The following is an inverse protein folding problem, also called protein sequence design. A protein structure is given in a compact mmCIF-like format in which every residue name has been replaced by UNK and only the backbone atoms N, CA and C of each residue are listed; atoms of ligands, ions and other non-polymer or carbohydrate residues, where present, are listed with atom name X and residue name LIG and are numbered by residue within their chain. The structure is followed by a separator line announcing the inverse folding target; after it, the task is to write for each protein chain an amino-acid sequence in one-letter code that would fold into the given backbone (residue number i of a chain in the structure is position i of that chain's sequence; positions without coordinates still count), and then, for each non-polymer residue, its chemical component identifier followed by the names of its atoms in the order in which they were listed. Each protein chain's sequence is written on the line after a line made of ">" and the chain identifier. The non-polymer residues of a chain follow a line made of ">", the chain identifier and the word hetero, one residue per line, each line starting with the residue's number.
data_IF_489454099389
#
_entry.id   IF_489454099389
#
_cell.length_a   1.000
_cell.length_b   1.000
_cell.length_c   1.000
_cell.angle_alpha   90.00
_cell.angle_beta   90.00
_cell.angle_gamma   90.00
#
_symmetry.space_group_name_H-M   'P 1'
#
loop_
_entity.id
_entity.type
_entity.pdbx_description
1 polymer ?
#
# COMPACT_ATOMS: atom_id res chain seq x y z
N UNK A 1 -34.24 -46.53 -15.42
CA UNK A 1 -34.07 -45.62 -14.79
C UNK A 1 -32.95 -45.22 -13.84
N UNK A 2 -32.08 -46.03 -13.45
CA UNK A 2 -31.76 -45.97 -12.44
C UNK A 2 -30.23 -45.63 -12.93
N UNK A 3 -29.32 -45.27 -14.35
CA UNK A 3 -28.33 -45.33 -14.67
C UNK A 3 -28.03 -43.80 -15.04
N UNK A 4 -29.24 -43.10 -15.55
CA UNK A 4 -29.05 -41.56 -15.86
C UNK A 4 -29.19 -40.74 -14.33
N UNK A 5 -29.81 -40.92 -13.46
CA UNK A 5 -30.14 -39.78 -12.14
C UNK A 5 -28.53 -39.66 -11.69
N UNK A 6 -27.36 -41.17 -11.77
CA UNK A 6 -26.44 -40.91 -11.13
C UNK A 6 -25.01 -39.91 -11.98
N UNK A 7 -25.65 -39.95 -13.57
CA UNK A 7 -24.94 -39.00 -14.13
C UNK A 7 -25.11 -37.92 -13.93
N UNK A 8 -26.23 -37.60 -13.88
CA UNK A 8 -26.88 -35.97 -13.41
C UNK A 8 -26.40 -35.60 -11.64
N UNK A 9 -26.29 -36.59 -10.89
CA UNK A 9 -26.01 -36.23 -9.05
C UNK A 9 -24.66 -36.04 -9.45
N UNK A 10 -23.66 -36.70 -9.94
CA UNK A 10 -22.62 -36.55 -10.11
C UNK A 10 -21.78 -35.06 -10.69
N UNK A 11 -22.99 -35.10 -11.78
CA UNK A 11 -22.47 -33.59 -12.64
C UNK A 11 -22.86 -32.51 -11.84
N UNK A 12 -24.26 -32.51 -10.88
CA UNK A 12 -24.52 -31.61 -9.63
C UNK A 12 -23.51 -31.57 -9.09
N UNK A 13 -22.93 -32.41 -8.38
CA UNK A 13 -21.62 -32.73 -7.25
C UNK A 13 -20.06 -31.49 -7.55
N UNK A 14 -19.98 -32.20 -8.98
CA UNK A 14 -18.48 -31.78 -9.73
C UNK A 14 -19.21 -30.00 -9.27
N UNK A 15 -20.16 -29.95 -10.18
CA UNK A 15 -20.21 -28.17 -10.51
C UNK A 15 -20.53 -27.35 -9.11
N UNK A 16 -21.18 -28.34 -7.69
CA UNK A 16 -20.57 -27.91 -6.71
C UNK A 16 -19.37 -27.38 -6.03
N UNK A 17 -18.85 -28.25 -6.47
CA UNK A 17 -17.04 -28.45 -6.10
C UNK A 17 -16.63 -27.29 -7.36
N UNK A 18 -16.78 -26.74 -8.19
CA UNK A 18 -16.22 -25.76 -9.15
C UNK A 18 -17.17 -24.12 -8.52
N UNK A 19 -17.80 -24.13 -8.10
CA UNK A 19 -18.75 -22.86 -7.30
C UNK A 19 -18.19 -22.73 -5.79
N UNK A 20 -17.54 -23.66 -5.05
CA UNK A 20 -16.53 -23.50 -4.09
C UNK A 20 -15.29 -22.48 -4.42
N UNK A 21 -15.80 -21.24 -5.15
CA UNK A 21 -14.47 -20.15 -4.71
C UNK A 21 -14.39 -20.27 -3.33
N UNK A 22 -13.46 -20.62 -2.80
CA UNK A 22 -12.91 -20.05 -1.48
C UNK A 22 -13.37 -18.70 -0.85
N UNK A 23 -14.28 -18.69 -0.49
CA UNK A 23 -14.90 -16.98 -0.02
C UNK A 23 -14.37 -16.85 0.94
N UNK A 24 -13.21 -15.70 0.43
CA UNK A 24 -12.88 -15.35 1.97
C UNK A 24 -13.42 -14.50 2.72
N UNK A 25 -13.45 -15.51 4.19
CA UNK A 25 -14.41 -14.87 5.12
C UNK A 25 -13.64 -13.92 5.68
N UNK A 26 -14.44 -12.62 5.81
CA UNK A 26 -13.45 -11.02 6.11
C UNK A 26 -12.68 -10.96 5.83
N UNK A 27 -12.71 -9.87 4.39
CA UNK A 27 -11.72 -9.44 3.59
C UNK A 27 -11.11 -8.12 4.35
N UNK A 28 -11.27 -7.78 5.25
CA UNK A 28 -10.65 -6.88 5.97
C UNK A 28 -10.19 -7.84 7.35
N UNK A 29 -8.65 -7.66 8.66
CA UNK A 29 -8.80 -8.06 9.95
C UNK A 29 -9.27 -7.20 10.78
N UNK A 30 -10.49 -7.64 11.60
CA UNK A 30 -11.16 -6.36 12.29
C UNK A 30 -10.51 -6.61 13.95
N UNK A 31 -10.75 -5.98 14.42
CA UNK A 31 -9.87 -5.70 15.82
C UNK A 31 -10.95 -6.42 16.75
N UNK A 32 -12.03 -6.55 16.74
CA UNK A 32 -12.94 -7.36 17.61
C UNK A 32 -12.69 -8.59 17.46
N UNK A 33 -12.55 -9.31 16.69
CA UNK A 33 -11.43 -10.57 16.33
C UNK A 33 -9.98 -10.92 16.44
N UNK A 34 -9.61 -9.86 16.55
CA UNK A 34 -7.96 -9.84 16.98
C UNK A 34 -7.72 -10.30 18.67
N UNK A 35 -6.80 -10.50 18.72
CA UNK A 35 -5.94 -10.85 20.27
C UNK A 35 -6.02 -9.63 21.07
N UNK A 36 -5.62 -8.23 20.00
CA UNK A 36 -5.65 -7.06 20.71
C UNK A 36 -6.76 -6.24 21.60
N UNK A 37 -7.61 -6.75 21.15
CA UNK A 37 -9.10 -6.13 21.43
C UNK A 37 -9.34 -5.68 22.59
N UNK A 38 -9.03 -6.50 23.61
CA UNK A 38 -9.37 -6.31 25.34
C UNK A 38 -8.40 -5.53 25.20
N UNK A 39 -7.16 -5.45 25.35
CA UNK A 39 -6.15 -4.38 25.23
C UNK A 39 -6.16 -3.31 24.80
N UNK A 40 -7.46 -2.46 23.67
CA UNK A 40 -7.16 -1.74 23.23
C UNK A 40 -8.72 -0.89 23.54
N UNK A 41 -9.19 -1.75 23.62
CA UNK A 41 -10.62 -1.50 24.36
C UNK A 41 -10.46 -0.94 25.70
N UNK A 42 -9.38 -1.48 26.61
CA UNK A 42 -9.15 -0.70 28.01
C UNK A 42 -8.82 0.30 28.05
N UNK A 43 -7.81 1.11 26.93
CA UNK A 43 -7.82 1.91 26.78
C UNK A 43 -7.96 3.60 25.96
N UNK A 44 -9.48 3.26 25.50
CA UNK A 44 -10.78 3.80 25.07
C UNK A 44 -10.93 4.92 25.74
N UNK A 45 -10.64 5.21 26.81
CA UNK A 45 -10.83 6.57 27.86
C UNK A 45 -9.19 7.04 27.41
N UNK A 46 -8.51 6.76 27.57
CA UNK A 46 -7.26 7.58 27.03
C UNK A 46 -7.24 8.01 25.15
N UNK A 47 -7.66 7.15 24.67
CA UNK A 47 -8.02 7.89 22.51
C UNK A 47 -9.26 8.88 22.88
N UNK A 48 -9.66 8.68 23.83
CA UNK A 48 -10.62 9.64 23.70
C UNK A 48 -10.10 11.69 24.58
N UNK A 49 -9.10 10.90 25.54
CA UNK A 49 -8.37 11.77 25.99
C UNK A 49 -7.57 12.91 25.36
N UNK A 50 -6.98 12.19 24.76
CA UNK A 50 -5.44 11.98 23.50
C UNK A 50 -6.41 13.35 22.20
N UNK A 51 -7.12 12.92 21.41
CA UNK A 51 -8.01 13.38 21.08
C UNK A 51 -8.59 14.84 21.46
N UNK A 52 -9.05 15.09 22.61
CA UNK A 52 -9.42 15.47 23.22
C UNK A 52 -8.71 17.14 23.61
N UNK A 53 -7.51 16.60 23.83
CA UNK A 53 -6.19 17.60 24.36
C UNK A 53 -5.47 17.53 22.88
N UNK A 54 -5.38 17.00 22.45
CA UNK A 54 -4.96 17.03 20.56
C UNK A 54 -5.09 18.76 20.14
N UNK A 55 -3.87 19.26 19.66
CA UNK A 55 -3.98 20.12 18.89
C UNK A 55 -4.93 20.93 18.16
N UNK A 56 -5.63 19.60 17.47
CA UNK A 56 -6.60 19.79 16.82
C UNK A 56 -8.15 19.97 17.13
N UNK A 57 -8.29 20.06 18.08
CA UNK A 57 -9.91 20.12 19.19
C UNK A 57 -9.85 21.62 19.53
N UNK A 58 -8.62 22.33 19.11
CA UNK A 58 -9.15 23.69 19.26
C UNK A 58 -9.79 24.51 17.92
N UNK A 59 -10.36 23.60 16.76
CA UNK A 59 -11.32 23.99 15.54
C UNK A 59 -12.31 24.16 16.21
N UNK A 60 -13.04 24.15 17.61
CA UNK A 60 -14.22 24.21 17.60
C UNK A 60 -15.59 23.47 17.84
N UNK A 61 -15.10 22.43 17.75
CA UNK A 61 -16.19 20.78 18.12
C UNK A 61 -16.28 20.66 19.37
N UNK A 62 -17.43 19.68 19.35
CA UNK A 62 -17.95 19.27 20.89
C UNK A 62 -16.62 18.05 21.31
N UNK A 63 -16.47 17.76 22.64
CA UNK A 63 -15.62 17.44 23.25
C UNK A 63 -16.41 15.49 22.63
N UNK A 64 -15.24 14.95 22.37
CA UNK A 64 -15.38 13.52 22.22
C UNK A 64 -15.51 12.46 23.62
N UNK A 65 -16.52 11.96 23.27
CA UNK A 65 -17.08 11.01 24.19
C UNK A 65 -16.75 9.47 23.68
N UNK A 66 -16.63 8.50 24.55
CA UNK A 66 -16.74 6.74 24.39
C UNK A 66 -17.61 6.59 23.47
N UNK A 67 -18.80 6.89 23.09
CA UNK A 67 -19.46 6.44 22.06
C UNK A 67 -19.57 6.95 21.00
N UNK A 68 -18.31 7.90 20.81
CA UNK A 68 -17.88 8.38 19.17
C UNK A 68 -16.76 7.58 18.96
N UNK A 69 -16.38 6.22 19.51
CA UNK A 69 -14.72 5.75 19.13
C UNK A 69 -15.28 4.78 18.76
N UNK A 70 -14.93 4.49 17.69
CA UNK A 70 -15.55 2.73 16.29
C UNK A 70 -14.58 1.67 16.56
N UNK A 71 -14.05 1.18 17.73
CA UNK A 71 -13.55 -0.28 17.76
C UNK A 71 -14.07 -1.01 16.82
N UNK A 72 -15.10 -1.17 15.97
CA UNK A 72 -15.82 -2.37 15.39
C UNK A 72 -15.07 -2.03 13.57
N UNK A 73 -14.75 -0.99 13.37
CA UNK A 73 -14.16 -0.20 12.12
C UNK A 73 -13.05 -0.02 12.62
N UNK A 74 -11.98 -0.14 13.25
CA UNK A 74 -10.73 -0.14 13.39
C UNK A 74 -10.33 -1.02 12.64
N UNK A 75 -8.89 -0.54 12.11
CA UNK A 75 -8.37 -1.05 10.06
C UNK A 75 -6.59 -1.15 10.78
N UNK A 76 -6.34 -2.30 10.70
CA UNK A 76 -4.67 -2.67 11.12
C UNK A 76 -4.10 -2.22 10.37
N UNK A 77 -3.07 -1.07 10.21
CA UNK A 77 -2.09 -1.24 9.28
C UNK A 77 -0.64 -1.41 9.39
N UNK A 78 -0.21 -2.42 8.70
CA UNK A 78 1.01 -3.28 8.95
C UNK A 78 2.01 -1.89 8.37
N UNK A 79 3.45 -1.53 9.07
CA UNK A 79 4.51 -0.63 8.78
C UNK A 79 5.49 -0.93 8.27
N UNK A 80 6.43 -0.40 7.69
CA UNK A 80 7.74 -0.51 7.00
C UNK A 80 7.38 -1.84 6.17
N UNK A 81 6.93 -2.60 6.02
CA UNK A 81 6.94 -3.52 5.07
C UNK A 81 7.43 -3.59 3.64
N UNK A 82 8.26 -4.87 4.10
CA UNK A 82 9.45 -4.86 2.68
C UNK A 82 9.03 -5.48 1.39
N UNK A 83 7.24 -5.28 1.49
CA UNK A 83 6.73 -5.69 -0.05
C UNK A 83 7.08 -5.55 -0.94
N UNK A 84 7.32 -4.03 -1.37
CA UNK A 84 7.27 -3.83 -2.88
C UNK A 84 8.99 -3.52 -2.78
N UNK A 85 9.47 -3.17 -1.75
CA UNK A 85 11.26 -3.19 -1.71
C UNK A 85 11.82 -4.36 -2.60
N UNK A 86 11.67 -5.73 -1.80
CA UNK A 86 12.10 -6.82 -1.93
C UNK A 86 10.93 -7.71 -2.83
N UNK A 87 10.01 -6.85 -3.18
CA UNK A 87 9.21 -7.78 -4.50
C UNK A 87 8.31 -8.95 -4.06
N UNK A 88 7.88 -8.44 -2.76
CA UNK A 88 7.16 -10.12 -2.23
C UNK A 88 5.94 -10.15 -2.73
N UNK A 89 5.78 -11.08 -3.04
CA UNK A 89 4.19 -10.99 -4.46
C UNK A 89 3.23 -12.24 -3.96
N UNK A 90 3.90 -13.51 -3.36
CA UNK A 90 3.50 -14.46 -3.11
C UNK A 90 2.60 -14.95 -2.02
N UNK A 91 1.59 -15.21 -1.66
CA UNK A 91 0.99 -15.36 -0.33
C UNK A 91 1.64 -15.72 0.23
N UNK A 92 2.79 -16.88 0.96
CA UNK A 92 3.51 -17.74 2.27
C UNK A 92 4.25 -16.48 2.32
N UNK A 93 4.57 -15.52 1.24
CA UNK A 93 6.33 -14.59 1.61
C UNK A 93 5.69 -13.36 1.80
N UNK A 94 4.32 -13.23 1.44
CA UNK A 94 3.18 -11.59 2.45
C UNK A 94 3.29 -12.09 3.18
N UNK A 95 2.57 -13.17 3.91
CA UNK A 95 2.07 -13.28 5.09
C UNK A 95 3.20 -13.85 5.84
N UNK A 96 4.28 -13.86 5.58
CA UNK A 96 5.94 -14.03 6.51
C UNK A 96 5.85 -12.81 6.70
N UNK A 97 5.94 -11.65 5.66
CA UNK A 97 6.31 -10.28 5.71
C UNK A 97 5.68 -9.62 6.83
N UNK A 98 4.02 -9.78 6.37
CA UNK A 98 3.08 -9.21 7.22
C UNK A 98 3.61 -9.33 8.91
N UNK A 99 3.44 -10.85 9.07
CA UNK A 99 3.96 -10.94 10.26
C UNK A 99 5.19 -10.93 11.15
N UNK A 100 5.49 -10.53 10.56
CA UNK A 100 7.26 -9.94 11.31
C UNK A 100 7.20 -8.37 10.95
N UNK A 101 6.45 -7.59 10.45
CA UNK A 101 6.29 -6.31 10.51
C UNK A 101 5.57 -5.54 11.71
N UNK A 102 5.99 -4.27 12.10
CA UNK A 102 4.96 -3.61 13.02
C UNK A 102 4.15 -3.28 12.88
N UNK A 103 3.04 -3.48 13.69
CA UNK A 103 1.73 -2.33 13.03
C UNK A 103 1.33 -1.74 13.97
N UNK A 104 -0.36 -0.61 13.71
CA UNK A 104 -0.48 -0.06 14.52
C UNK A 104 -2.22 -0.48 13.67
N UNK A 105 -2.89 -0.33 14.90
CA UNK A 105 -4.63 0.34 14.77
C UNK A 105 -5.25 1.13 14.17
N UNK A 106 -5.38 1.89 13.71
CA UNK A 106 -6.52 3.01 13.28
C UNK A 106 -7.86 3.02 13.92
N UNK A 107 -7.86 3.51 14.66
CA UNK A 107 -9.35 4.40 15.12
C UNK A 107 -10.04 5.07 14.83
N UNK A 108 -11.09 5.03 13.71
CA UNK A 108 -11.83 5.96 13.59
C UNK A 108 -12.99 6.67 14.86
N UNK A 109 -13.09 7.53 14.91
CA UNK A 109 -14.00 8.30 15.48
C UNK A 109 -14.75 9.71 15.28
N UNK A 110 -15.97 9.25 14.77
CA UNK A 110 -17.05 10.40 14.54
C UNK A 110 -17.74 11.17 15.65
N UNK A 111 -17.58 13.08 15.56
CA UNK A 111 -18.02 13.33 15.99
C UNK A 111 -18.53 14.28 15.15
N UNK A 112 -19.90 14.55 15.43
CA UNK A 112 -20.98 15.29 14.17
C UNK A 112 -20.40 15.04 13.04
N UNK A 113 -19.86 15.80 12.07
CA UNK A 113 -19.52 15.49 10.50
C UNK A 113 -18.15 15.09 10.86
N UNK A 114 -17.43 15.61 11.66
CA UNK A 114 -15.60 15.16 11.84
C UNK A 114 -15.16 13.87 12.00
N UNK A 115 -14.58 13.71 10.99
CA UNK A 115 -13.75 12.13 11.18
C UNK A 115 -12.30 12.63 12.13
N UNK A 116 -12.09 11.79 13.18
CA UNK A 116 -10.38 11.40 13.64
C UNK A 116 -10.43 10.07 13.58
N UNK A 117 -9.22 9.84 12.91
CA UNK A 117 -8.23 8.97 13.26
C UNK A 117 -7.15 8.78 14.22
N UNK A 118 -7.16 8.03 15.71
CA UNK A 118 -6.22 7.58 16.55
C UNK A 118 -5.79 6.41 16.42
N UNK A 119 -4.03 6.80 15.91
CA UNK A 119 -2.92 5.85 15.69
C UNK A 119 -2.67 4.94 16.92
N UNK A 120 -3.32 3.82 17.00
CA UNK A 120 -3.04 3.15 18.17
C UNK A 120 -1.69 2.06 18.10
N UNK A 121 -0.38 2.23 18.80
CA UNK A 121 0.85 1.46 18.64
C UNK A 121 0.96 0.76 19.85
N UNK A 122 2.02 -0.06 20.06
CA UNK A 122 2.88 -0.22 21.16
C UNK A 122 4.12 0.38 20.77
N UNK A 123 4.91 0.77 21.95
CA UNK A 123 6.49 1.03 22.15
C UNK A 123 7.02 -0.35 21.42
N UNK A 124 8.02 0.21 20.76
CA UNK A 124 8.91 -0.85 19.97
C UNK A 124 10.16 -0.75 21.11
N UNK A 125 11.03 -1.97 21.32
CA UNK A 125 12.00 -2.17 22.29
C UNK A 125 13.32 -1.80 21.25
N UNK A 126 14.96 -1.75 21.87
CA UNK A 126 15.88 -1.75 21.80
C UNK A 126 16.16 -2.80 20.25
N UNK A 127 15.71 -3.61 20.43
CA UNK A 127 15.47 -4.43 18.48
C UNK A 127 14.40 -4.06 17.92
N UNK A 128 13.12 -3.13 18.05
CA UNK A 128 12.51 -2.22 17.07
C UNK A 128 10.65 -3.32 17.44
N UNK A 129 10.98 -4.27 18.07
CA UNK A 129 10.24 -5.16 18.15
C UNK A 129 9.30 -4.73 18.86
N UNK A 130 7.56 -4.78 19.20
CA UNK A 130 6.53 -4.02 19.43
C UNK A 130 6.59 -4.88 21.23
N UNK A 131 6.68 -4.52 22.05
CA UNK A 131 6.62 -5.27 23.03
C UNK A 131 5.49 -4.58 24.24
N UNK A 132 5.94 -3.28 23.88
CA UNK A 132 5.33 -2.45 25.35
C UNK A 132 3.89 -2.42 25.13
N UNK A 133 3.21 -1.92 26.27
CA UNK A 133 1.54 -1.81 26.08
C UNK A 133 1.11 -0.87 24.87
N UNK A 134 -0.34 -0.72 24.59
CA UNK A 134 -0.91 -0.47 23.98
C UNK A 134 -1.18 1.23 23.95
N UNK A 135 -0.97 2.00 23.67
CA UNK A 135 -1.28 3.62 23.39
C UNK A 135 -1.04 4.42 22.54
N UNK A 136 -1.48 5.49 22.17
CA UNK A 136 -2.31 6.81 21.20
C UNK A 136 -0.81 7.59 20.79
N UNK A 137 -0.43 7.31 19.75
CA UNK A 137 0.61 7.76 18.97
C UNK A 137 0.14 9.18 18.40
N UNK A 138 -0.91 9.30 17.99
CA UNK A 138 -0.55 10.64 17.08
C UNK A 138 -2.33 10.29 16.98
N UNK A 139 -3.18 11.38 16.24
CA UNK A 139 -4.19 11.81 16.05
C UNK A 139 -4.35 13.02 14.29
N UNK A 140 -4.99 12.06 13.20
CA UNK A 140 -5.25 12.76 12.01
C UNK A 140 -6.55 13.47 12.25
N UNK A 141 -6.93 14.46 11.78
CA UNK A 141 -8.23 14.99 11.72
C UNK A 141 -8.74 15.53 10.51
N UNK A 142 -9.66 14.88 9.81
CA UNK A 142 -9.73 15.35 8.35
C UNK A 142 -11.78 16.32 8.53
N UNK A 143 -11.42 17.03 7.45
CA UNK A 143 -12.80 17.89 7.42
C UNK A 143 -13.84 16.92 7.49
N UNK A 144 -15.13 17.84 7.51
CA UNK A 144 -16.26 17.40 7.15
C UNK A 144 -16.73 16.45 5.84
N UNK A 145 -17.34 15.36 5.99
CA UNK A 145 -17.57 14.25 4.88
C UNK A 145 -16.35 13.15 4.36
N UNK A 146 -15.46 13.49 4.88
CA UNK A 146 -14.38 12.59 4.79
C UNK A 146 -14.84 11.14 5.16
N UNK A 147 -14.65 10.10 4.45
CA UNK A 147 -14.58 8.52 4.62
C UNK A 147 -13.66 8.39 5.29
N UNK A 148 -13.79 6.89 6.49
CA UNK A 148 -13.19 5.81 7.28
C UNK A 148 -12.29 5.52 5.96
N UNK A 149 -11.40 4.52 6.93
CA UNK A 149 -10.53 3.75 5.51
C UNK A 149 -11.21 2.74 5.17
N UNK A 150 -12.48 1.80 5.89
CA UNK A 150 -13.11 0.87 5.22
C UNK A 150 -14.19 1.40 4.43
N UNK A 151 -14.76 2.50 4.44
CA UNK A 151 -15.53 3.26 3.64
C UNK A 151 -14.94 3.65 2.15
N UNK A 152 -13.81 4.15 2.64
CA UNK A 152 -13.07 4.60 1.23
C UNK A 152 -12.25 3.04 0.20
N UNK A 153 -12.22 2.07 1.14
CA UNK A 153 -11.82 0.80 0.45
C UNK A 153 -12.84 0.33 -0.19
N UNK A 154 -14.58 0.39 0.57
CA UNK A 154 -15.82 -0.14 -0.05
C UNK A 154 -16.03 0.64 -1.75
N UNK A 155 -15.72 2.03 -1.30
CA UNK A 155 -16.09 3.05 -2.50
C UNK A 155 -14.90 2.42 -3.27
N UNK A 156 -13.84 2.21 -3.55
CA UNK A 156 -12.62 1.65 -4.36
C UNK A 156 -13.02 0.75 -4.98
N UNK A 157 -13.48 0.09 -4.03
CA UNK A 157 -13.62 -1.77 -4.69
C UNK A 157 -14.93 -1.45 -5.64
N UNK A 158 -15.84 -0.60 -5.32
CA UNK A 158 -17.05 -0.33 -6.60
C UNK A 158 -16.83 0.04 -7.71
N UNK A 159 -16.29 1.59 -7.18
CA UNK A 159 -15.57 1.98 -8.89
C UNK A 159 -14.38 1.18 -9.47
N UNK A 160 -13.95 0.29 -9.01
CA UNK A 160 -13.12 -0.46 -9.59
C UNK A 160 -13.45 -1.99 -9.96
N UNK A 161 -15.08 -2.40 -9.82
CA UNK A 161 -15.51 -3.58 -9.71
C UNK A 161 -15.09 -5.02 -9.40
N UNK A 162 -14.49 -4.22 -8.23
CA UNK A 162 -13.64 -5.64 -7.57
C UNK A 162 -14.66 -5.93 -6.28
N UNK A 163 -14.78 -7.38 -6.31
CA UNK A 163 -15.70 -8.10 -5.39
C UNK A 163 -14.97 -8.02 -4.34
N UNK A 164 -15.22 -7.62 -3.42
CA UNK A 164 -15.15 -7.79 -1.85
C UNK A 164 -14.61 -9.05 -1.05
N UNK A 165 -15.24 -10.05 -1.76
CA UNK A 165 -14.97 -11.73 -0.91
C UNK A 165 -14.46 -12.44 -2.08
N UNK A 166 -13.44 -11.53 -3.00
CA UNK A 166 -12.35 -12.05 -3.85
C UNK A 166 -11.30 -12.36 -3.83
N UNK A 167 -10.88 -11.42 -2.37
CA UNK A 167 -9.57 -11.17 -2.10
C UNK A 167 -9.69 -10.67 -0.22
N UNK A 168 -8.46 -10.99 0.23
CA UNK A 168 -7.97 -10.54 1.18
C UNK A 168 -7.64 -9.20 1.27
N UNK A 169 -7.99 -8.26 2.07
CA UNK A 169 -7.17 -6.72 2.24
C UNK A 169 -6.37 -6.73 3.39
N UNK A 170 -5.81 -5.95 3.28
CA UNK A 170 -4.67 -5.29 4.46
C UNK A 170 -4.12 -4.00 3.66
N UNK A 171 -4.08 -2.75 4.71
CA UNK A 171 -3.27 -1.41 4.90
C UNK A 171 -1.70 -1.86 4.91
N UNK A 172 -1.15 -1.40 4.33
CA UNK A 172 0.40 -1.23 4.70
C UNK A 172 0.76 0.25 4.43
N UNK A 173 1.49 0.96 5.22
CA UNK A 173 2.27 2.27 5.24
C UNK A 173 3.42 2.05 5.35
N UNK A 174 4.14 3.33 5.47
CA UNK A 174 5.65 3.57 5.43
C UNK A 174 6.49 2.47 4.27
N UNK A 175 5.87 2.35 3.55
CA UNK A 175 6.41 1.08 2.11
C UNK A 175 7.13 2.22 1.42
N UNK A 176 8.68 1.78 1.33
CA UNK A 176 9.18 2.21 0.39
C UNK A 176 9.09 2.22 -0.94
N UNK A 177 8.60 2.68 -1.87
CA UNK A 177 9.00 4.60 -2.18
C UNK A 177 8.04 4.98 -1.80
N UNK A 178 6.43 4.64 -1.84
CA UNK A 178 5.36 5.30 -1.32
C UNK A 178 4.70 4.81 0.09
N UNK A 179 5.09 5.64 0.98
CA UNK A 179 5.70 5.89 2.19
C UNK A 179 3.86 5.77 2.63
N UNK A 180 2.93 6.70 1.69
CA UNK A 180 1.84 6.83 1.90
C UNK A 180 1.06 5.63 1.87
N UNK A 181 -0.41 5.13 2.79
CA UNK A 181 -1.10 4.32 2.92
C UNK A 181 -2.00 3.68 1.81
N UNK A 182 -1.26 2.45 1.75
CA UNK A 182 -2.32 1.26 0.58
C UNK A 182 -3.04 0.02 1.06
N UNK A 183 -3.68 -0.08 0.40
CA UNK A 183 -4.53 -1.19 0.55
C UNK A 183 -4.28 -2.08 -0.35
N UNK A 184 -3.63 -3.38 -0.49
CA UNK A 184 -2.85 -4.38 -0.60
C UNK A 184 -4.06 -5.53 -1.03
N UNK A 185 -4.59 -6.20 -1.99
CA UNK A 185 -5.40 -7.08 -2.33
C UNK A 185 -4.58 -8.12 -2.84
N UNK A 186 -4.68 -9.46 -1.91
CA UNK A 186 -4.03 -10.82 -1.52
C UNK A 186 -5.19 -11.79 -1.68
N UNK A 187 -5.02 -12.65 -3.15
CA UNK A 187 -5.96 -13.78 -3.25
C UNK A 187 -5.08 -14.79 -2.68
N UNK A 188 -5.27 -16.48 -3.15
CA UNK A 188 -5.24 -17.71 -2.34
C UNK A 188 -3.80 -18.19 -2.99
N UNK A 189 -3.09 -16.53 -4.00
CA UNK A 189 -2.04 -17.08 -4.33
C UNK A 189 -0.54 -16.28 -4.28
N UNK A 190 -1.52 -14.68 -4.67
CA UNK A 190 -0.67 -13.74 -4.22
C UNK A 190 -1.39 -12.46 -4.67
N UNK A 191 -0.10 -11.43 -4.60
CA UNK A 191 -0.89 -9.67 -4.48
C UNK A 191 -1.14 -9.36 -5.92
N UNK A 192 -2.45 -8.98 -5.85
CA UNK A 192 -2.89 -8.28 -7.07
C UNK A 192 -3.11 -6.90 -7.76
N UNK A 193 -3.49 -6.53 -6.51
CA UNK A 193 -3.72 -5.30 -6.54
C UNK A 193 -3.57 -4.11 -5.10
N UNK A 194 -3.02 -3.05 -5.48
CA UNK A 194 -2.18 -1.39 -4.91
C UNK A 194 -3.93 -0.73 -4.85
N UNK A 195 -4.13 -0.20 -4.39
CA UNK A 195 -5.23 0.36 -4.01
C UNK A 195 -5.05 1.70 -2.41
N UNK A 196 -4.67 2.80 -3.04
CA UNK A 196 -4.10 4.00 -2.33
C UNK A 196 -5.75 4.18 -1.42
N UNK A 197 -5.43 4.59 0.09
CA UNK A 197 -6.33 4.53 1.33
C UNK A 197 -6.42 5.89 1.44
N UNK A 198 -5.85 7.04 0.89
CA UNK A 198 -5.71 8.48 0.90
C UNK A 198 -5.35 9.12 -0.38
N UNK A 199 -6.11 10.25 -0.68
CA UNK A 199 -5.46 10.99 -1.76
C UNK A 199 -4.15 11.57 -1.48
N UNK A 200 -3.44 11.58 -0.95
CA UNK A 200 -1.88 11.45 -0.46
C UNK A 200 -1.42 10.07 -1.14
N UNK A 201 -1.76 9.16 -1.28
CA UNK A 201 -0.88 8.13 -1.62
C UNK A 201 -1.44 8.02 -3.01
N UNK A 202 -2.91 8.28 -4.01
CA UNK A 202 -3.18 8.41 -5.02
C UNK A 202 -2.68 9.24 -5.07
N UNK A 203 -2.06 10.47 -4.81
CA UNK A 203 -0.82 11.48 -5.94
C UNK A 203 0.16 10.72 -6.19
N UNK A 204 1.20 9.91 -5.43
CA UNK A 204 1.67 8.86 -5.36
C UNK A 204 1.94 7.91 -6.54
N UNK A 205 0.75 7.65 -7.37
CA UNK A 205 0.52 6.91 -8.32
C UNK A 205 0.30 7.50 -9.13
N UNK A 206 1.25 7.57 -10.43
CA UNK A 206 1.00 8.25 -11.97
C UNK A 206 0.88 7.35 -12.97
N UNK A 207 0.11 7.48 -14.41
CA UNK A 207 0.18 6.92 -15.07
C UNK A 207 0.48 7.80 -16.51
N UNK A 208 1.48 7.99 -16.62
CA UNK A 208 1.68 8.97 -17.78
C UNK A 208 1.32 8.48 -19.70
N UNK A 209 0.96 6.75 -19.25
CA UNK A 209 0.81 6.39 -20.72
C UNK A 209 -1.00 6.55 -20.76
N UNK A 210 -1.61 7.61 -19.87
CA UNK A 210 -2.98 8.17 -20.22
C UNK A 210 -3.02 9.18 -20.49
N UNK A 211 -3.84 9.64 -21.04
CA UNK A 211 -3.90 11.13 -21.73
C UNK A 211 -4.31 11.89 -19.97
N UNK A 212 -4.71 11.28 -19.06
CA UNK A 212 -5.23 11.80 -17.86
C UNK A 212 -4.52 12.04 -17.19
N UNK A 213 -3.97 13.55 -16.57
CA UNK A 213 -2.90 14.49 -15.48
C UNK A 213 -3.83 13.61 -14.61
N UNK A 214 -2.93 13.27 -13.48
CA UNK A 214 -3.12 13.10 -11.52
C UNK A 214 -3.87 14.15 -11.30
N UNK A 215 -4.92 14.14 -10.68
CA UNK A 215 -6.05 15.03 -10.29
C UNK A 215 -5.37 15.23 -9.14
N UNK A 216 -5.08 14.34 -8.17
CA UNK A 216 -4.56 14.72 -7.26
C UNK A 216 -3.36 15.65 -6.80
N UNK A 217 -2.92 16.76 -6.03
CA UNK A 217 -1.95 17.45 -5.58
C UNK A 217 -1.70 17.58 -4.37
N UNK A 218 -0.35 17.47 -3.94
CA UNK A 218 0.24 17.50 -2.39
C UNK A 218 -0.43 18.65 -1.45
N UNK A 219 -0.85 19.36 -2.05
CA UNK A 219 -1.06 20.54 -1.03
C UNK A 219 -2.89 20.48 -0.35
N UNK A 220 -3.31 19.98 -0.41
CA UNK A 220 -4.16 20.27 0.77
C UNK A 220 -4.71 18.78 1.53
N UNK A 221 -5.20 19.20 2.62
CA UNK A 221 -5.75 18.61 3.97
C UNK A 221 -6.62 16.93 3.18
N UNK A 222 -5.67 16.17 3.35
CA UNK A 222 -5.83 15.01 2.60
C UNK A 222 -7.21 14.57 2.79
N UNK A 223 -8.37 14.46 1.64
CA UNK A 223 -9.76 14.33 1.56
C UNK A 223 -9.44 12.49 0.96
N UNK A 224 -10.40 12.26 1.66
CA UNK A 224 -11.23 10.60 0.65
C UNK A 224 -11.43 11.07 -0.38
N UNK A 225 -11.91 10.18 -1.02
CA UNK A 225 -12.48 10.16 -2.84
C UNK A 225 -13.74 9.70 -2.38
N UNK A 226 -14.82 10.21 -2.07
CA UNK A 226 -16.27 9.50 -2.46
C UNK A 226 -16.53 8.66 -3.41
N UNK A 227 -16.17 8.76 -4.65
CA UNK A 227 -15.87 8.00 -5.93
C UNK A 227 -15.16 6.87 -5.50
N UNK A 228 -14.19 6.58 -4.61
CA UNK A 228 -13.13 5.77 -4.85
C UNK A 228 -11.84 6.41 -5.25
N UNK A 229 -10.67 5.10 -5.15
CA UNK A 229 -9.61 5.35 -5.54
C UNK A 229 -9.35 4.51 -6.72
N UNK A 230 -8.72 4.38 -7.95
CA UNK A 230 -8.50 3.59 -8.88
C UNK A 230 -7.21 2.37 -8.24
N UNK A 231 -7.57 1.33 -8.61
CA UNK A 231 -6.80 0.29 -8.35
C UNK A 231 -5.59 -0.30 -9.58
N UNK A 232 -4.61 -0.47 -9.34
CA UNK A 232 -3.55 -0.73 -9.83
C UNK A 232 -2.89 -1.72 -9.88
N UNK A 233 -2.61 -2.39 -10.53
CA UNK A 233 -1.50 -3.91 -10.63
C UNK A 233 -0.58 -3.92 -10.04
N UNK A 234 -0.34 -4.28 -9.11
CA UNK A 234 0.76 -5.13 -8.34
C UNK A 234 2.31 -4.77 -8.99
N UNK A 235 1.88 -5.77 -9.90
CA UNK A 235 3.58 -5.50 -10.37
C UNK A 235 3.86 -4.67 -11.01
N UNK A 236 3.12 -3.52 -12.09
CA UNK A 236 3.19 -2.80 -12.30
C UNK A 236 3.38 -1.13 -11.52
N UNK A 237 2.76 -1.68 -10.51
CA UNK A 237 3.85 -0.22 -9.38
C UNK A 237 4.81 -0.75 -8.77
N UNK A 238 5.14 -2.29 -8.44
CA UNK A 238 6.48 -2.26 -8.07
C UNK A 238 7.93 -2.50 -9.30
N UNK A 239 7.32 -2.69 -10.18
CA UNK A 239 8.38 -2.34 -11.53
C UNK A 239 8.48 -0.98 -11.56
N UNK A 240 7.58 0.04 -11.54
CA UNK A 240 7.82 1.72 -11.41
C UNK A 240 8.78 2.26 -10.51
N UNK A 241 8.31 1.43 -8.89
CA UNK A 241 8.81 1.78 -7.53
C UNK A 241 10.49 1.45 -7.78
N UNK A 242 10.81 0.26 -8.93
CA UNK A 242 12.27 0.01 -9.12
C UNK A 242 12.88 0.79 -9.57
N UNK A 243 12.27 1.59 -10.68
CA UNK A 243 13.16 2.93 -11.15
C UNK A 243 12.92 4.09 -10.18
N UNK A 244 12.53 4.02 -9.18
CA UNK A 244 12.81 5.15 -8.27
C UNK A 244 13.81 5.60 -7.60
N UNK A 245 15.31 6.25 -7.57
CA UNK A 245 16.70 6.03 -7.07
C UNK A 245 16.48 6.33 -5.90
N UNK A 246 17.59 5.14 -4.83
CA UNK A 246 17.37 4.86 -3.51
C UNK A 246 17.73 5.89 -3.06
N UNK A 247 17.68 6.70 -3.05
CA UNK A 247 18.14 8.35 -2.37
C UNK A 247 17.23 8.85 -2.12
N UNK A 248 15.41 8.16 -2.34
CA UNK A 248 14.29 8.49 -1.64
C UNK A 248 13.92 7.96 -0.69
N UNK A 249 15.03 7.00 -0.06
CA UNK A 249 14.62 6.47 0.87
C UNK A 249 15.30 6.94 2.27
N UNK A 250 16.26 7.73 2.53
CA UNK A 250 17.37 8.13 3.81
C UNK A 250 16.43 9.41 4.39
N UNK A 251 14.95 9.56 3.97
CA UNK A 251 14.93 10.74 4.80
C UNK A 251 13.38 11.08 5.13
N UNK A 252 12.60 9.86 4.87
CA UNK A 252 11.21 9.99 5.53
C UNK A 252 9.61 10.46 4.02
N UNK A 253 10.94 10.97 3.02
CA UNK A 253 10.28 11.45 1.79
C UNK A 253 9.55 9.83 0.98
N UNK A 254 8.03 10.03 0.52
CA UNK A 254 7.91 9.73 -0.45
C UNK A 254 7.76 9.71 -1.56
N UNK A 255 7.96 9.09 -3.25
CA UNK A 255 8.53 9.30 -4.16
C UNK A 255 7.14 9.46 -5.07
N UNK A 256 6.82 10.32 -6.08
CA UNK A 256 5.95 9.63 -6.77
C UNK A 256 6.48 8.42 -8.32
N UNK A 257 5.74 7.84 -7.65
CA UNK A 257 5.91 6.84 -9.27
C UNK A 257 5.32 6.89 -10.45
N UNK A 258 6.11 6.59 -11.74
CA UNK A 258 5.01 6.54 -12.86
C UNK A 258 4.99 4.99 -13.24
N UNK A 259 3.24 4.62 -13.50
CA UNK A 259 3.57 3.24 -14.12
C UNK A 259 3.13 3.16 -15.12
N UNK A 260 3.41 4.42 -15.80
CA UNK A 260 3.18 4.62 -17.51
C UNK A 260 4.28 4.09 -18.33
N UNK A 261 5.33 5.00 -17.75
CA UNK A 261 6.84 5.13 -18.15
C UNK A 261 7.45 3.68 -17.99
N UNK A 262 7.81 3.18 -19.33
CA UNK A 262 8.43 1.90 -19.67
C UNK A 262 9.55 1.72 -18.58
N UNK A 263 10.15 0.79 -17.68
CA UNK A 263 11.39 0.70 -17.23
C UNK A 263 12.44 0.54 -18.04
N UNK A 264 13.26 1.12 -18.14
CA UNK A 264 14.12 1.53 -18.91
C UNK A 264 15.42 0.53 -18.43
N UNK A 265 15.57 -0.19 -18.79
CA UNK A 265 16.99 -1.74 -18.10
C UNK A 265 18.06 -0.65 -18.10
N UNK A 266 18.55 0.00 -17.29
CA UNK A 266 19.99 0.20 -16.67
C UNK A 266 20.83 -0.40 -17.12
N UNK A 267 20.79 -1.38 -17.36
CA UNK A 267 22.00 -2.81 -17.95
C UNK A 267 22.03 -2.66 -19.64
N UNK A 268 21.48 -1.92 -20.05
CA UNK A 268 21.03 -1.24 -21.63
C UNK A 268 22.04 0.07 -22.18
N UNK A 269 22.22 0.49 -21.12
CA UNK A 269 22.58 2.15 -21.06
C UNK A 269 24.29 1.81 -20.60
N UNK A 270 24.16 1.02 -19.35
CA UNK A 270 25.82 0.40 -19.12
C UNK A 270 26.63 0.01 -20.26
N UNK A 271 25.93 -0.99 -20.80
CA UNK A 271 26.59 -1.90 -21.74
C UNK A 271 26.68 -0.83 -23.02
N UNK A 272 25.89 -0.07 -23.47
CA UNK A 272 26.26 0.62 -24.63
C UNK A 272 26.70 1.48 -24.14
N UNK A 273 26.88 2.26 -23.17
CA UNK A 273 27.91 3.36 -22.87
C UNK A 273 29.48 2.49 -22.86
N UNK A 274 29.32 1.45 -21.84
CA UNK A 274 30.83 0.62 -22.34
C UNK A 274 31.00 0.44 -23.65
N UNK A 275 30.47 0.02 -24.20
CA UNK A 275 30.40 -0.28 -26.07
C UNK A 275 31.41 1.16 -26.92
N UNK A 276 30.88 1.97 -26.67
CA UNK A 276 31.08 3.19 -26.97
C UNK A 276 32.91 3.86 -26.71
N UNK A 277 32.56 3.61 -25.16
CA UNK A 277 33.78 3.85 -24.67
C UNK A 277 35.20 2.85 -25.45
N UNK A 278 34.71 1.70 -25.48
CA UNK A 278 35.92 0.49 -25.65
C UNK A 278 36.09 1.01 -27.49
N UNK A 279 34.75 1.91 -28.32
CA UNK A 279 35.36 1.84 -29.84
C UNK A 279 36.03 3.10 -30.21
N UNK A 280 36.00 4.10 -28.98
CA UNK A 280 36.82 5.48 -29.18
C UNK A 280 37.74 5.36 -28.66
N UNK A 281 38.51 4.03 -27.52
CA UNK A 281 39.82 3.49 -27.13
C UNK A 281 40.36 3.31 -28.45
N UNK A 282 39.81 2.08 -29.26
CA UNK A 282 40.22 1.31 -30.33
C UNK A 282 40.44 2.74 -31.42
N UNK A 283 39.53 3.45 -31.72
CA UNK A 283 39.68 4.35 -32.43
C UNK A 283 41.06 5.08 -32.71
N UNK A 284 41.24 5.76 -31.08
CA UNK A 284 42.40 6.62 -31.23
C UNK A 284 43.51 5.50 -31.46
N UNK A 285 43.19 4.10 -30.96
CA UNK A 285 44.72 3.46 -30.65
C UNK A 285 45.12 2.97 -32.06
N UNK A 286 43.83 2.84 -32.96
CA UNK A 286 44.12 2.73 -34.41
C UNK A 286 44.45 4.05 -35.36
N UNK A 287 44.09 4.99 -35.22
CA UNK A 287 44.78 6.38 -35.19
C UNK A 287 46.12 6.78 -35.36
N UNK A 288 46.79 6.65 -33.95
CA UNK A 288 47.60 6.70 -33.02
C UNK A 288 48.74 5.61 -34.26
N UNK A 289 48.63 4.63 -34.59
CA UNK A 289 48.94 3.55 -35.09
C UNK A 289 49.38 3.79 -36.51
N UNK A 290 48.68 4.04 -37.04
CA UNK A 290 48.51 4.91 -38.87
C UNK A 290 49.32 6.03 -38.46
N UNK A 291 49.09 7.08 -37.71
CA UNK A 291 49.87 8.25 -38.09
C UNK A 291 51.75 7.61 -37.58
N UNK A 292 51.45 6.88 -36.67
CA UNK A 292 53.01 6.38 -36.64
C UNK A 292 53.73 5.78 -37.85
N UNK A 293 52.82 5.03 -38.25
CA UNK A 293 53.25 4.58 -39.80
C UNK A 293 53.31 5.25 -40.80
N UNK A 294 52.83 6.34 -40.70
CA UNK A 294 53.15 7.38 -42.04
C UNK A 294 53.95 8.26 -41.52
N UNK A 295 54.91 8.28 -40.60
CA UNK A 295 55.90 9.03 -40.10
C UNK A 295 57.01 8.28 -40.09
N UNK A 296 57.26 6.90 -40.53
CA UNK A 296 58.70 6.43 -40.68
C UNK A 296 58.74 5.55 -42.46
N UNK A 297 57.58 6.21 -43.40
CA UNK A 297 57.48 5.94 -44.79
C UNK A 297 58.42 7.70 -45.21
N UNK A 298 59.39 7.73 -45.05
CA UNK A 298 60.34 8.80 -45.85
C UNK A 298 61.67 8.25 -45.80
#
# INVERSE_FOLDING_TARGET
>A
MKKNSRVIILGVLISIFFIAQDVMADSIEKLKDSEDYDSIYNIESQIVQFVNNGPTTSSGGRQITIEDVDLDNAVKEYLDTPLIENKLIDYAEVMDALNKSPYMWIVSIRADEVLYEACVTRERDENGQQTGPWGVEGVYVYEPGNLTLEEQLNASLEKNEIGINAYQFFLVGGVAPIRQPLFMALDNERILYVIPARTSAAAMITDSSKTRSNIYSDEELEPSDPDGFQAYDFKSVMQAAANVPDTFGQGGGSAVIDIGKKSQPIAQYVITASAVIVFIIFGVIFLRRKKFKNKYKL
#
